data_IF_782948245291
#
_entry.id   IF_782948245291
#
_cell.length_a   1.000
_cell.length_b   1.000
_cell.length_c   1.000
_cell.angle_alpha   90.00
_cell.angle_beta   90.00
_cell.angle_gamma   90.00
#
_symmetry.space_group_name_H-M   'P 1'
#
loop_
_entity.id
_entity.type
_entity.pdbx_description
1 polymer ?
#
# COMPACT_ATOMS: atom_id res chain seq x y z
N UNK A 1 -2.90 -8.02 -12.21
CA UNK A 1 -1.69 -7.76 -11.84
C UNK A 1 -1.39 -6.84 -12.94
N UNK A 2 -0.30 -6.08 -12.51
CA UNK A 2 0.15 -5.42 -13.70
C UNK A 2 1.96 -5.52 -14.16
N UNK A 3 2.09 -5.63 -15.40
CA UNK A 3 3.70 -5.51 -15.57
C UNK A 3 3.97 -4.03 -15.08
N UNK A 4 5.30 -3.84 -14.88
CA UNK A 4 5.65 -2.53 -14.53
C UNK A 4 7.37 -2.34 -15.12
N UNK A 5 7.08 -2.09 -16.15
CA UNK A 5 8.76 -1.85 -16.84
C UNK A 5 9.06 -0.17 -15.70
N UNK A 6 9.97 -0.17 -15.15
CA UNK A 6 10.94 0.60 -14.01
C UNK A 6 11.50 1.68 -15.51
N UNK A 7 11.63 1.73 -17.02
CA UNK A 7 11.85 2.43 -18.04
C UNK A 7 10.61 3.46 -18.15
N UNK A 8 9.31 3.13 -18.39
CA UNK A 8 7.83 3.45 -18.47
C UNK A 8 7.14 3.17 -17.37
N UNK A 9 7.04 4.23 -16.17
CA UNK A 9 5.94 3.98 -15.44
C UNK A 9 4.83 4.91 -15.78
N UNK A 10 4.83 5.21 -16.38
CA UNK A 10 3.75 6.19 -16.93
C UNK A 10 2.85 4.93 -17.72
N UNK A 11 3.36 4.48 -18.61
CA UNK A 11 2.50 3.10 -18.72
C UNK A 11 1.07 2.26 -17.90
N UNK A 12 1.64 2.23 -16.45
CA UNK A 12 1.14 1.42 -15.24
C UNK A 12 0.59 2.52 -14.59
N UNK A 13 0.81 3.88 -14.51
CA UNK A 13 0.19 4.80 -13.63
C UNK A 13 -1.07 5.21 -14.03
N UNK A 14 -1.55 5.23 -14.97
CA UNK A 14 -3.41 5.56 -15.06
C UNK A 14 -3.62 3.99 -14.74
N UNK A 15 -3.51 2.95 -15.15
CA UNK A 15 -3.89 1.81 -14.44
C UNK A 15 -4.09 1.45 -12.99
N UNK A 16 -2.87 1.89 -12.04
CA UNK A 16 -2.53 1.83 -11.07
C UNK A 16 -3.81 3.13 -10.31
N UNK A 17 -3.92 4.38 -10.56
CA UNK A 17 -4.98 5.33 -10.35
C UNK A 17 -6.21 5.02 -10.55
N UNK A 18 -6.42 4.49 -11.61
CA UNK A 18 -8.17 3.76 -11.65
C UNK A 18 -8.39 2.51 -10.59
N UNK A 19 -7.62 1.77 -10.33
CA UNK A 19 -7.76 0.15 -9.66
C UNK A 19 -7.86 0.66 -7.89
N UNK A 20 -6.55 1.70 -7.69
CA UNK A 20 -6.01 2.15 -6.32
C UNK A 20 -7.43 3.68 -5.54
N UNK A 21 -7.17 4.44 -6.42
CA UNK A 21 -7.58 5.56 -6.04
C UNK A 21 -9.60 5.75 -6.35
N UNK A 22 -9.95 4.32 -6.18
CA UNK A 22 -11.37 4.55 -6.47
C UNK A 22 -12.08 5.49 -5.17
N UNK A 23 -13.63 5.70 -6.19
CA UNK A 23 -14.78 5.97 -5.39
C UNK A 23 -15.94 5.39 -5.51
N UNK A 24 -15.89 4.51 -5.90
CA UNK A 24 -16.74 2.88 -6.22
C UNK A 24 -15.99 1.77 -5.46
N UNK A 25 -17.03 1.09 -5.41
CA UNK A 25 -16.87 -0.57 -4.97
C UNK A 25 -16.50 -1.44 -5.99
N UNK A 26 -16.55 -0.93 -7.33
CA UNK A 26 -16.23 -2.00 -8.07
C UNK A 26 -14.80 -1.72 -8.57
N UNK A 27 -13.94 -1.20 -7.90
CA UNK A 27 -12.52 -1.54 -7.69
C UNK A 27 -11.70 -1.93 -6.32
N UNK A 28 -10.69 -2.56 -7.03
CA UNK A 28 -10.38 -3.07 -5.72
C UNK A 28 -9.90 -2.37 -4.11
N UNK A 29 -9.28 -1.32 -4.36
CA UNK A 29 -8.43 -0.14 -3.71
C UNK A 29 -6.67 -0.91 -3.62
N UNK A 30 -6.35 -1.48 -4.14
CA UNK A 30 -5.19 -1.89 -4.25
C UNK A 30 -4.65 -2.44 -6.17
N UNK A 31 -3.68 -2.25 -5.92
CA UNK A 31 -2.94 -2.63 -7.10
C UNK A 31 -1.63 -3.58 -7.12
N UNK A 32 -0.86 -4.76 -7.44
CA UNK A 32 0.06 -5.24 -7.54
C UNK A 32 1.00 -4.99 -8.97
N UNK A 33 1.83 -4.66 -8.86
CA UNK A 33 2.97 -3.94 -9.57
C UNK A 33 4.31 -5.55 -9.88
N UNK A 34 4.59 -5.73 -10.91
CA UNK A 34 5.58 -6.65 -10.79
C UNK A 34 6.36 -6.56 -11.95
N UNK A 35 7.68 -6.33 -11.75
CA UNK A 35 8.62 -6.40 -12.65
C UNK A 35 9.38 -7.37 -13.68
N UNK A 36 9.36 -7.14 -15.15
CA UNK A 36 9.78 -8.14 -15.54
C UNK A 36 11.22 -8.68 -15.97
N UNK A 37 11.96 -8.24 -15.18
CA UNK A 37 13.32 -8.27 -14.72
C UNK A 37 13.79 -7.84 -13.61
N UNK A 38 14.83 -8.77 -13.06
CA UNK A 38 15.67 -8.34 -11.49
C UNK A 38 15.67 -6.25 -11.57
N UNK A 39 15.78 -6.36 -10.34
CA UNK A 39 15.97 -4.73 -10.18
C UNK A 39 16.62 -5.02 -8.40
N UNK A 40 17.42 -3.92 -8.11
CA UNK A 40 18.53 -3.99 -7.26
C UNK A 40 17.49 -2.66 -6.42
N UNK A 41 17.47 -2.83 -4.84
CA UNK A 41 17.31 -1.93 -4.05
C UNK A 41 17.31 -0.34 -4.29
N UNK A 42 18.26 0.22 -5.15
CA UNK A 42 18.01 1.65 -5.79
C UNK A 42 17.13 1.36 -6.99
N UNK A 43 17.01 0.73 -7.70
CA UNK A 43 16.23 1.06 -9.02
C UNK A 43 15.01 0.43 -8.34
N UNK A 44 14.58 -0.43 -7.97
CA UNK A 44 13.15 -0.15 -7.28
C UNK A 44 12.62 0.99 -6.36
N UNK A 45 13.87 1.72 -5.94
CA UNK A 45 13.15 2.83 -5.08
C UNK A 45 13.58 4.14 -6.19
N UNK A 46 13.62 4.08 -7.10
CA UNK A 46 13.61 5.14 -8.39
C UNK A 46 12.36 4.71 -8.76
N UNK A 47 12.03 3.53 -9.84
CA UNK A 47 10.75 3.16 -9.58
C UNK A 47 9.73 3.81 -9.11
N UNK A 48 9.37 3.55 -7.90
CA UNK A 48 8.56 3.88 -6.78
C UNK A 48 8.62 5.39 -7.04
N UNK A 49 9.51 6.37 -7.03
CA UNK A 49 9.40 7.51 -7.25
C UNK A 49 8.83 8.12 -8.23
N UNK A 50 9.45 7.43 -9.38
CA UNK A 50 9.16 7.73 -10.69
C UNK A 50 7.34 7.49 -10.98
N UNK A 51 7.15 6.18 -10.27
CA UNK A 51 5.39 5.90 -10.60
C UNK A 51 4.74 6.98 -9.81
N UNK A 52 5.13 7.20 -8.79
CA UNK A 52 4.37 8.57 -7.88
C UNK A 52 4.05 9.69 -8.88
N UNK A 53 5.54 10.02 -9.09
CA UNK A 53 5.45 11.43 -10.71
C UNK A 53 4.69 11.24 -11.57
N UNK A 54 4.56 10.15 -11.96
CA UNK A 54 3.34 9.72 -13.60
C UNK A 54 1.99 9.72 -12.89
N UNK A 55 1.74 9.27 -11.31
CA UNK A 55 0.36 9.18 -11.13
C UNK A 55 0.01 10.58 -11.78
N UNK A 56 -1.75 10.29 -12.42
CA UNK A 56 -2.82 11.62 -12.95
C UNK A 56 -3.15 11.79 -11.45
N UNK A 57 -3.35 11.77 -10.24
CA UNK A 57 -3.34 12.63 -8.98
C UNK A 57 -2.41 12.83 -8.68
N UNK A 58 -2.17 14.70 -8.32
CA UNK A 58 -1.14 15.26 -8.27
C UNK A 58 -0.68 14.88 -6.13
N UNK A 59 -0.09 14.05 -5.76
CA UNK A 59 0.18 13.63 -4.87
C UNK A 59 1.41 14.58 -3.81
N UNK A 60 1.61 14.37 -3.05
CA UNK A 60 2.56 14.73 -2.40
C UNK A 60 3.25 13.49 -1.30
N UNK A 61 4.33 13.28 -1.41
CA UNK A 61 5.06 12.91 -0.54
C UNK A 61 5.13 13.15 1.02
N UNK A 62 4.83 12.22 2.09
CA UNK A 62 4.72 12.85 3.39
C UNK A 62 5.69 11.76 4.21
N UNK A 63 5.65 10.55 3.62
CA UNK A 63 6.83 9.77 4.29
C UNK A 63 7.37 8.45 3.64
N UNK A 64 8.82 8.91 3.68
CA UNK A 64 9.45 7.57 3.56
C UNK A 64 10.11 6.82 4.44
N UNK A 65 10.08 5.07 3.93
CA UNK A 65 10.73 4.56 4.81
C UNK A 65 11.08 3.05 4.34
N UNK A 66 12.03 2.92 5.08
CA UNK A 66 12.89 1.56 4.43
C UNK A 66 13.09 0.74 5.62
N UNK A 67 12.68 -0.67 5.76
CA UNK A 67 12.96 -1.11 7.24
C UNK A 67 12.58 -2.72 6.74
N UNK A 68 13.39 -3.70 7.85
CA UNK A 68 13.15 -5.31 7.55
C UNK A 68 12.19 -5.62 8.68
N UNK A 69 11.02 -6.38 7.89
CA UNK A 69 10.16 -6.54 8.42
C UNK A 69 9.43 -8.02 8.67
N UNK A 70 9.95 -8.99 9.11
CA UNK A 70 9.47 -10.46 9.34
C UNK A 70 8.34 -10.92 10.07
N UNK A 71 7.93 -9.74 10.94
CA UNK A 71 6.68 -10.25 11.70
C UNK A 71 5.42 -9.66 11.14
N UNK A 72 4.27 -10.63 11.70
CA UNK A 72 3.19 -10.69 10.99
C UNK A 72 2.12 -9.47 11.79
N UNK A 73 1.54 -8.91 10.97
CA UNK A 73 0.53 -7.81 11.54
C UNK A 73 -1.10 -8.52 11.23
N UNK A 74 -1.88 -7.56 12.24
CA UNK A 74 -3.25 -7.47 12.09
C UNK A 74 -3.54 -6.58 10.73
N UNK A 75 -5.06 -6.81 10.43
CA UNK A 75 -5.39 -5.94 9.52
C UNK A 75 -5.16 -4.67 10.22
N UNK A 76 -4.76 -3.26 9.47
CA UNK A 76 -4.27 -2.52 9.85
C UNK A 76 -4.82 -1.21 8.81
N UNK A 77 -4.71 0.09 8.88
CA UNK A 77 -4.29 1.38 7.96
C UNK A 77 -3.00 1.61 8.57
N UNK A 78 -2.23 1.63 7.25
CA UNK A 78 -1.15 2.89 7.84
C UNK A 78 -1.49 4.34 8.65
N UNK A 79 -0.62 4.57 9.66
CA UNK A 79 -1.11 6.27 9.94
C UNK A 79 -0.98 7.36 8.58
N UNK A 80 -2.09 7.77 9.04
CA UNK A 80 -1.64 8.63 7.37
C UNK A 80 -2.91 9.97 7.15
N UNK A 81 -2.97 10.56 7.15
CA UNK A 81 -4.29 11.48 6.32
C UNK A 81 -5.57 11.04 5.97
N UNK A 82 -6.50 11.72 5.73
CA UNK A 82 -8.00 10.69 5.88
C UNK A 82 -8.02 10.11 4.22
N UNK A 83 -7.47 11.04 3.24
CA UNK A 83 -7.35 10.95 1.55
C UNK A 83 -5.52 10.71 1.56
N UNK A 84 -5.01 9.33 1.29
CA UNK A 84 -3.75 8.58 1.14
C UNK A 84 -3.48 7.38 0.27
N UNK A 85 -2.47 7.43 -0.19
CA UNK A 85 -1.86 5.90 -0.89
C UNK A 85 -0.65 6.33 -0.35
N UNK A 86 -0.84 4.73 0.17
CA UNK A 86 0.64 3.49 0.70
C UNK A 86 1.08 3.11 -1.03
N UNK A 87 2.29 3.29 -0.93
CA UNK A 87 3.03 2.51 -2.20
C UNK A 87 4.53 1.60 -1.16
N UNK A 88 4.46 0.42 -1.28
CA UNK A 88 5.17 -0.64 -0.52
C UNK A 88 5.93 -1.08 -2.15
N UNK A 89 7.46 -1.26 -1.64
CA UNK A 89 7.93 -1.67 -2.29
C UNK A 89 9.13 -2.54 -1.83
N UNK A 90 8.91 -3.91 -2.35
CA UNK A 90 9.47 -5.49 -1.82
C UNK A 90 10.79 -5.19 -2.71
N UNK A 91 12.02 -5.56 -1.61
CA UNK A 91 12.90 -6.04 -2.42
C UNK A 91 12.94 -7.99 -2.25
N UNK A 92 13.52 -8.40 -3.39
CA UNK A 92 13.72 -9.47 -3.30
C UNK A 92 14.34 -10.21 -2.58
N UNK A 93 13.61 -11.61 -1.60
CA UNK A 93 13.84 -12.43 -0.22
C UNK A 93 13.60 -13.64 -0.49
N UNK A 94 13.79 -14.31 0.32
CA UNK A 94 13.58 -15.74 0.28
C UNK A 94 12.41 -15.77 1.39
N UNK A 95 12.29 -14.74 2.38
CA UNK A 95 11.04 -15.11 3.74
C UNK A 95 9.99 -15.06 2.65
N UNK A 96 9.37 -16.16 3.28
CA UNK A 96 8.08 -16.45 2.53
C UNK A 96 6.90 -15.30 3.21
N UNK A 97 6.45 -14.80 2.73
CA UNK A 97 4.88 -13.58 3.14
C UNK A 97 4.11 -14.15 2.02
N UNK A 98 2.91 -13.67 3.05
CA UNK A 98 1.27 -12.97 2.35
C UNK A 98 0.89 -12.08 2.61
N UNK A 99 0.18 -11.73 2.11
CA UNK A 99 -0.32 -9.82 2.08
C UNK A 99 -1.90 -10.18 1.78
N UNK A 100 -2.77 -9.82 2.47
CA UNK A 100 -4.04 -10.09 2.51
C UNK A 100 -4.92 -8.46 2.40
N UNK A 101 -5.65 -7.80 1.58
CA UNK A 101 -6.26 -6.71 1.59
C UNK A 101 -7.89 -7.33 2.21
N UNK A 102 -8.42 -6.00 3.19
CA UNK A 102 -9.89 -6.03 3.40
C UNK A 102 -10.45 -4.83 3.01
N UNK A 103 -11.90 -4.93 2.26
CA UNK A 103 -11.99 -3.75 1.92
C UNK A 103 -13.73 -3.32 2.88
N UNK A 104 -13.19 -2.72 3.78
CA UNK A 104 -13.80 -2.15 5.09
C UNK A 104 -14.89 -1.60 4.58
N UNK A 105 -15.55 -0.73 3.96
CA UNK A 105 -16.08 -0.13 2.66
C UNK A 105 -17.34 -0.99 2.16
N UNK A 106 -16.96 -2.01 1.46
CA UNK A 106 -17.86 -3.21 1.28
C UNK A 106 -18.02 -4.08 2.25
N UNK A 107 -17.33 -4.13 3.65
CA UNK A 107 -17.80 -5.03 4.43
C UNK A 107 -19.23 -4.09 5.06
N UNK A 108 -18.98 -2.60 5.44
CA UNK A 108 -19.95 -1.77 5.83
C UNK A 108 -20.85 -1.69 5.26
N UNK A 109 -20.93 -1.12 3.86
CA UNK A 109 -22.27 -1.50 2.71
C UNK A 109 -23.19 -2.74 2.92
N UNK A 110 -22.59 -3.86 2.84
CA UNK A 110 -23.01 -5.00 3.10
C UNK A 110 -24.09 -5.27 4.46
N UNK A 111 -23.62 -4.57 5.78
CA UNK A 111 -23.77 -4.46 6.83
C UNK A 111 -25.34 -3.61 6.70
N UNK A 112 -25.08 -2.27 6.21
CA UNK A 112 -26.41 -1.39 6.05
C UNK A 112 -26.20 -0.30 7.15
N UNK A 113 -24.55 -0.27 7.51
CA UNK A 113 -23.61 0.88 8.18
C UNK A 113 -23.03 1.84 8.06
N UNK A 114 -22.58 3.20 8.33
CA UNK A 114 -21.77 4.15 7.76
C UNK A 114 -20.62 3.27 8.46
N UNK A 115 -19.43 3.77 7.29
CA UNK A 115 -17.93 3.44 7.42
C UNK A 115 -17.32 3.57 8.79
N UNK A 116 -17.27 4.43 9.14
CA UNK A 116 -17.01 5.36 10.97
C UNK A 116 -17.11 4.12 11.83
N UNK A 117 -19.23 3.61 11.71
CA UNK A 117 -19.75 3.24 12.50
C UNK A 117 -19.09 1.95 12.55
N UNK A 118 -18.95 1.45 11.57
CA UNK A 118 -18.43 -0.17 11.33
C UNK A 118 -17.20 -0.32 11.53
N UNK A 119 -16.07 0.33 11.45
CA UNK A 119 -14.80 0.36 11.65
C UNK A 119 -14.82 0.32 13.50
N UNK A 120 -15.48 1.12 13.82
CA UNK A 120 -15.98 1.49 15.47
C UNK A 120 -16.08 0.14 16.26
N UNK A 121 -17.31 -0.54 15.58
CA UNK A 121 -17.96 -2.05 16.26
C UNK A 121 -17.16 -2.84 15.92
N UNK A 122 -16.27 -2.68 14.83
CA UNK A 122 -15.66 -4.04 14.48
C UNK A 122 -14.17 -3.91 13.88
N UNK A 123 -13.69 -3.71 15.28
CA UNK A 123 -12.13 -3.22 14.78
C UNK A 123 -11.47 -4.12 14.79
N UNK A 124 -10.57 -4.12 13.84
CA UNK A 124 -9.96 -5.87 13.01
C UNK A 124 -8.64 -6.25 14.01
N UNK A 125 -8.25 -5.07 14.71
CA UNK A 125 -7.36 -5.57 15.90
C UNK A 125 -7.90 -6.72 16.36
N UNK A 126 -8.71 -6.97 17.09
CA UNK A 126 -9.23 -7.88 17.98
C UNK A 126 -10.21 -8.74 16.68
N UNK A 127 -9.67 -10.41 17.18
CA UNK A 127 -10.12 -11.31 16.36
C UNK A 127 -11.78 -11.40 16.39
N UNK A 128 -12.41 -10.67 17.35
CA UNK A 128 -13.79 -11.06 16.86
C UNK A 128 -14.62 -9.84 15.92
N UNK A 129 -13.74 -8.88 16.07
CA UNK A 129 -13.68 -7.54 14.85
C UNK A 129 -13.13 -8.17 13.28
N UNK A 130 -12.10 -8.86 12.87
CA UNK A 130 -11.59 -9.37 11.88
C UNK A 130 -12.58 -10.48 11.05
N UNK A 131 -13.17 -10.93 12.32
CA UNK A 131 -14.42 -11.67 11.59
C UNK A 131 -14.99 -11.07 10.45
N UNK A 132 -15.72 -10.26 10.59
CA UNK A 132 -16.73 -9.35 10.15
C UNK A 132 -15.89 -9.01 8.43
N UNK A 133 -14.87 -9.09 7.99
CA UNK A 133 -14.05 -8.52 6.89
C UNK A 133 -14.04 -10.05 6.20
N UNK A 134 -14.35 -11.23 6.89
CA UNK A 134 -13.80 -12.60 5.99
C UNK A 134 -14.46 -12.94 4.83
N UNK A 135 -15.55 -12.03 4.07
CA UNK A 135 -16.05 -12.06 3.07
C UNK A 135 -15.58 -11.01 1.86
N UNK A 136 -14.56 -10.22 2.48
CA UNK A 136 -14.24 -8.75 1.66
C UNK A 136 -12.74 -9.28 1.99
N UNK A 137 -11.86 -10.31 2.14
CA UNK A 137 -10.79 -10.23 2.20
C UNK A 137 -10.34 -10.91 0.33
N UNK A 138 -9.46 -10.18 0.47
CA UNK A 138 -8.57 -11.08 -0.92
C UNK A 138 -7.08 -11.36 -0.56
N UNK A 139 -6.29 -12.49 -0.54
CA UNK A 139 -5.43 -12.68 -1.00
C UNK A 139 -4.33 -11.99 -2.04
N UNK A 140 -3.33 -11.62 -1.65
CA UNK A 140 -2.92 -10.69 -3.08
C UNK A 140 -1.90 -11.53 -3.46
N UNK A 141 -1.51 -12.21 -4.76
CA UNK A 141 -0.51 -13.25 -5.52
C UNK A 141 1.02 -12.52 -5.38
N UNK A 142 1.64 -12.20 -4.65
CA UNK A 142 2.68 -12.48 -4.70
C UNK A 142 3.61 -12.73 -5.03
N UNK A 143 4.86 -12.17 -5.73
CA UNK A 143 5.97 -13.08 -6.45
C UNK A 143 6.63 -13.50 -5.57
N UNK A 144 7.67 -14.59 -5.87
CA UNK A 144 8.23 -15.60 -4.98
C UNK A 144 9.94 -15.32 -5.10
N UNK A 145 10.57 -14.54 -4.34
CA UNK A 145 11.99 -14.57 -4.54
C UNK A 145 12.39 -13.31 -5.40
N UNK A 146 11.38 -12.51 -5.90
CA UNK A 146 11.39 -11.32 -6.91
C UNK A 146 11.07 -10.03 -6.04
N UNK A 147 11.53 -8.72 -6.41
CA UNK A 147 10.94 -7.44 -6.25
C UNK A 147 9.82 -7.45 -6.82
N UNK A 148 9.05 -6.62 -6.11
CA UNK A 148 7.56 -5.84 -6.76
C UNK A 148 7.02 -4.84 -5.59
N UNK A 149 6.07 -4.20 -6.35
CA UNK A 149 5.36 -2.79 -5.91
C UNK A 149 3.83 -3.71 -5.96
N UNK A 150 3.42 -2.96 -4.69
CA UNK A 150 1.92 -2.92 -3.90
C UNK A 150 1.71 -1.65 -3.64
N UNK A 151 0.70 -0.78 -4.64
CA UNK A 151 -0.10 0.08 -4.24
C UNK A 151 -1.18 -0.41 -3.41
N UNK A 152 -1.66 0.89 -2.80
CA UNK A 152 -2.75 0.23 -1.29
C UNK A 152 -3.51 1.87 -1.41
N UNK A 153 -5.15 1.88 -1.46
CA UNK A 153 -5.50 2.79 -0.82
C UNK A 153 -5.82 2.88 0.70
N UNK A 154 -4.89 3.88 0.98
CA UNK A 154 -4.89 4.06 2.67
C UNK A 154 -5.83 4.87 3.53
N UNK A 155 -6.52 5.60 2.17
CA UNK A 155 -7.53 6.54 2.64
C UNK A 155 -8.78 5.53 3.43
N UNK A 156 -9.13 6.18 4.19
CA UNK A 156 -9.82 5.06 5.75
C UNK A 156 -11.28 5.93 6.58
N UNK A 157 -11.45 7.01 6.36
CA UNK A 157 -12.76 7.80 6.61
C UNK A 157 -13.34 8.74 5.58
N UNK A 158 -14.48 8.91 4.75
CA UNK A 158 -14.59 9.60 4.38
C UNK A 158 -14.22 11.30 4.66
N UNK A 159 -13.94 12.52 4.02
CA UNK A 159 -14.17 13.19 4.09
C UNK A 159 -14.80 14.04 4.75
N UNK A 160 -14.88 15.55 4.89
CA UNK A 160 -15.93 15.87 5.68
C UNK A 160 -17.08 16.48 4.38
N UNK A 161 -16.93 16.05 2.92
CA UNK A 161 -18.00 16.21 1.99
C UNK A 161 -18.44 15.10 1.45
N UNK A 162 -17.85 13.79 1.99
CA UNK A 162 -18.09 12.55 1.53
C UNK A 162 -17.11 12.36 0.69
N UNK A 163 -16.42 13.02 -0.33
CA UNK A 163 -15.73 12.73 -1.67
C UNK A 163 -14.24 11.70 -1.12
N UNK A 164 -13.99 11.67 0.29
CA UNK A 164 -12.41 10.72 -0.03
C UNK A 164 -12.75 9.61 -0.77
N UNK A 165 -11.57 8.90 -1.39
CA UNK A 165 -11.64 7.75 -2.02
C UNK A 165 -11.47 6.31 -0.99
N UNK A 166 -12.14 5.87 -1.13
CA UNK A 166 -12.69 4.09 -0.68
C UNK A 166 -11.46 3.43 -0.36
N UNK A 167 -10.99 3.81 0.10
CA UNK A 167 -9.64 2.79 1.07
C UNK A 167 -9.99 1.12 1.13
N UNK A 168 -9.14 0.40 1.83
CA UNK A 168 -8.38 -0.88 2.50
C UNK A 168 -7.74 -1.17 3.28
N UNK A 169 -7.56 -2.29 3.94
CA UNK A 169 -7.03 -2.17 5.35
C UNK A 169 -5.70 -3.48 4.56
N UNK A 170 -4.60 -3.86 5.14
CA UNK A 170 -4.12 -4.54 4.64
C UNK A 170 -3.57 -5.27 6.11
N UNK A 171 -2.79 -6.46 5.50
CA UNK A 171 -2.36 -7.43 6.60
C UNK A 171 -0.86 -8.36 5.88
N UNK A 172 -0.18 -8.60 6.73
CA UNK A 172 0.83 -9.14 6.43
C UNK A 172 1.67 -10.47 7.43
N UNK A 173 0.86 -11.78 6.67
CA UNK A 173 1.18 -13.09 7.23
C UNK A 173 3.14 -13.57 6.88
N UNK A 174 3.59 -13.31 8.07
CA UNK A 174 4.82 -14.24 7.91
C UNK A 174 5.31 -15.87 8.47
N UNK A 175 4.67 -16.43 7.65
CA UNK A 175 4.47 -18.24 8.18
C UNK A 175 5.84 -18.27 8.84
N UNK A 176 7.18 -18.09 8.21
CA UNK A 176 8.52 -19.05 9.26
C UNK A 176 9.64 -17.59 8.57
N UNK A 177 9.71 -16.57 9.92
CA UNK A 177 10.96 -16.15 10.07
C UNK A 177 12.15 -16.38 9.71
N UNK A 178 12.92 -15.83 8.93
CA UNK A 178 14.62 -16.25 9.05
C UNK A 178 15.24 -15.24 9.39
N UNK A 179 15.70 -15.29 10.75
CA UNK A 179 16.94 -14.51 10.97
C UNK A 179 18.35 -14.09 10.78
N UNK A 180 18.57 -15.27 9.58
CA UNK A 180 19.55 -15.47 8.81
C UNK A 180 19.36 -14.26 7.43
N UNK A 181 18.22 -14.19 6.99
CA UNK A 181 17.70 -13.41 5.46
C UNK A 181 17.08 -12.10 6.24
N UNK A 182 16.78 -11.05 5.26
CA UNK A 182 16.06 -10.19 5.06
C UNK A 182 15.06 -10.22 4.71
N UNK A 183 14.06 -9.01 4.33
CA UNK A 183 12.94 -9.10 4.21
C UNK A 183 12.59 -7.23 4.02
N UNK A 184 13.21 -6.77 3.18
CA UNK A 184 13.21 -5.35 3.01
C UNK A 184 12.07 -4.42 2.22
N UNK A 185 11.30 -3.78 3.06
CA UNK A 185 10.10 -3.55 2.62
C UNK A 185 10.51 -1.52 2.38
N UNK A 186 10.39 -1.16 0.95
CA UNK A 186 10.74 0.06 1.15
C UNK A 186 9.15 1.21 0.79
N UNK A 187 8.81 2.14 1.84
CA UNK A 187 7.30 2.73 1.62
C UNK A 187 7.68 4.17 1.24
N UNK A 188 6.42 4.19 0.77
CA UNK A 188 6.35 5.86 0.25
C UNK A 188 4.63 6.13 0.76
N UNK A 189 4.82 6.85 1.73
CA UNK A 189 3.12 7.49 1.61
C UNK A 189 2.77 8.97 1.18
N UNK A 190 1.86 8.94 0.88
CA UNK A 190 1.32 9.56 -0.06
C UNK A 190 0.04 10.47 0.10
N UNK A 191 -0.08 11.48 -0.04
CA UNK A 191 -0.87 12.41 0.67
C UNK A 191 -1.76 13.57 -0.23
N UNK A 192 -2.73 13.99 -0.58
CA UNK A 192 -3.31 15.47 -1.46
C UNK A 192 -2.61 16.67 -0.65
N UNK A 193 -2.12 17.38 -1.55
CA UNK A 193 -1.24 18.78 -1.02
C UNK A 193 -2.50 19.78 -0.04
N UNK A 194 -1.55 20.05 0.73
CA UNK A 194 -1.84 20.51 2.27
C UNK A 194 -2.78 19.87 3.30
N UNK A 195 -2.70 18.84 3.27
CA UNK A 195 -3.13 17.46 4.82
C UNK A 195 -1.76 17.45 5.32
N UNK A 196 -0.64 17.20 4.91
CA UNK A 196 0.36 16.89 5.36
C UNK A 196 2.11 17.73 4.92
N UNK A 197 2.96 18.23 5.68
CA UNK A 197 3.96 18.70 5.03
C UNK A 197 4.90 17.73 4.46
N UNK A 198 5.11 18.52 3.02
CA UNK A 198 5.71 17.29 1.91
C UNK A 198 7.37 17.21 2.47
N UNK A 199 7.76 16.01 1.95
CA UNK A 199 9.47 15.76 1.70
C UNK A 199 9.69 16.68 0.87
N UNK A 200 10.92 17.00 1.54
CA UNK A 200 11.70 17.70 0.53
C UNK A 200 12.37 17.05 -0.71
N UNK A 201 12.92 17.92 -1.87
CA UNK A 201 13.61 17.33 -3.01
C UNK A 201 14.81 16.19 -2.03
N UNK A 202 15.56 17.13 -1.22
CA UNK A 202 17.09 16.25 -0.95
C UNK A 202 16.29 14.87 -0.21
N UNK A 203 15.10 14.91 0.73
CA UNK A 203 15.17 13.73 1.11
C UNK A 203 14.27 12.55 0.34
N UNK A 204 13.82 12.80 -0.54
CA UNK A 204 13.15 12.31 -1.69
C UNK A 204 14.93 11.87 -2.32
N UNK A 205 15.24 12.36 -2.85
CA UNK A 205 16.48 11.49 -3.01
C UNK A 205 17.50 10.99 -2.27
N UNK A 206 17.83 11.40 -0.88
CA UNK A 206 18.12 10.41 -0.02
C UNK A 206 17.51 9.06 -0.04
N UNK A 207 16.17 8.58 0.36
CA UNK A 207 15.24 7.76 0.36
C UNK A 207 16.02 7.01 -1.21
N UNK A 208 16.39 7.43 -2.39
CA UNK A 208 16.88 6.71 -3.52
C UNK A 208 18.07 5.70 -3.28
N UNK A 209 18.69 6.87 -2.84
CA UNK A 209 20.14 6.56 -2.86
C UNK A 209 20.67 5.85 -1.52
N UNK A 210 20.22 5.59 -0.49
CA UNK A 210 20.13 4.92 0.68
C UNK A 210 20.58 3.74 0.80
N UNK A 211 21.31 3.17 1.69
CA UNK A 211 21.46 1.62 1.62
C UNK A 211 21.79 1.41 3.26
N UNK A 212 21.22 2.57 4.32
CA UNK A 212 20.80 2.17 5.59
C UNK A 212 19.22 1.64 5.52
N UNK A 213 19.00 0.79 6.78
CA UNK A 213 17.45 0.66 7.11
C UNK A 213 17.36 2.31 8.30
N UNK A 214 15.49 2.15 8.65
CA UNK A 214 15.24 2.88 9.23
C UNK A 214 15.51 2.22 10.95
#
# INVERSE_FOLDING_TARGET
>A
MIPFAPDDPAAAASDVAAAVWRTTLDQPGYALLWFPHPVCSHELRRAMVALVEALPVRFVVERLGRFDQQVSSKFHRDGAPTASLLLLGYEATAVRSRLFIADASRAAAAAGVPLPEFLARHNPMFPSGEAHYLHFVAEVPLPRGESYLVAINNSLMPGPDGTNPLGVLHKAVIDTPDPAARRVINSIGLTLPGMATAKSAAEVERFVSRDDLD
#
